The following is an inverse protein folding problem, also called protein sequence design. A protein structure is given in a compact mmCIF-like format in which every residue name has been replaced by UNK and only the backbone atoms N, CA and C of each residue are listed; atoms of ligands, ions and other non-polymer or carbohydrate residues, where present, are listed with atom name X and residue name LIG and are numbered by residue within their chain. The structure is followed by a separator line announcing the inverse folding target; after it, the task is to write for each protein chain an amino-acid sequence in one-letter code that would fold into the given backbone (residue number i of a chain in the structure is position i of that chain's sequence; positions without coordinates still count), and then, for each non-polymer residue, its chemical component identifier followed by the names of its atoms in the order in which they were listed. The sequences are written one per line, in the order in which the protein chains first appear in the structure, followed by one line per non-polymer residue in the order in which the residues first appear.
data_IF_699597598396
#
_entry.id   IF_699597598396
#
_cell.length_a   1.000
_cell.length_b   1.000
_cell.length_c   1.000
_cell.angle_alpha   90.00
_cell.angle_beta   90.00
_cell.angle_gamma   90.00
#
_symmetry.space_group_name_H-M   'P 1'
#
loop_
_entity.id
_entity.type
_entity.pdbx_description
1 polymer ?
#
# COMPACT_ATOMS: atom_id res chain seq x y z
N UNK A 1 -12.49 -9.34 12.63
CA UNK A 1 -13.42 -9.13 10.83
C UNK A 1 -13.76 -8.43 10.97
N UNK A 2 -13.81 -7.37 9.80
CA UNK A 2 -14.27 -6.16 9.51
C UNK A 2 -15.52 -6.20 9.10
N UNK A 3 -16.72 -5.71 9.69
CA UNK A 3 -17.80 -5.28 9.21
C UNK A 3 -18.19 -4.04 8.05
N UNK A 4 -19.20 -4.30 7.06
CA UNK A 4 -19.57 -3.53 6.27
C UNK A 4 -19.83 -2.28 6.62
N UNK A 5 -20.03 -2.17 7.92
CA UNK A 5 -20.08 -0.87 8.44
C UNK A 5 -18.55 -0.42 8.27
N UNK A 6 -17.68 -0.97 8.99
CA UNK A 6 -16.34 -0.55 9.01
C UNK A 6 -15.79 0.00 8.04
N UNK A 7 -16.08 -0.60 6.95
CA UNK A 7 -15.32 -0.40 5.82
C UNK A 7 -15.90 0.74 4.84
N UNK A 8 -17.35 0.53 5.41
CA UNK A 8 -18.05 2.29 4.33
C UNK A 8 -17.83 3.08 5.41
N UNK A 9 -17.20 3.32 6.09
CA UNK A 9 -16.54 4.46 7.01
C UNK A 9 -15.16 4.87 7.00
N UNK A 10 -14.36 3.67 6.91
CA UNK A 10 -12.99 3.82 6.09
C UNK A 10 -12.85 4.42 4.95
N UNK A 11 -13.95 4.38 4.15
CA UNK A 11 -13.94 4.80 2.59
C UNK A 11 -14.47 6.38 2.88
N UNK A 12 -15.54 6.53 3.81
CA UNK A 12 -16.02 7.75 3.78
C UNK A 12 -14.95 8.68 4.63
N UNK A 13 -14.23 8.25 5.36
CA UNK A 13 -12.80 8.83 6.39
C UNK A 13 -12.16 9.54 5.15
N UNK A 14 -11.86 8.21 4.16
CA UNK A 14 -10.61 8.59 3.41
C UNK A 14 -11.29 9.66 1.82
N UNK A 15 -12.42 10.15 1.94
CA UNK A 15 -13.46 10.74 0.95
C UNK A 15 -13.35 10.19 -0.59
N UNK A 16 -13.10 8.76 -0.42
CA UNK A 16 -13.48 7.41 -1.88
C UNK A 16 -14.61 7.89 -2.32
N UNK A 17 -14.34 8.15 -3.64
CA UNK A 17 -15.52 7.66 -4.57
C UNK A 17 -15.37 7.05 -5.75
N UNK A 18 -16.21 5.78 -4.90
CA UNK A 18 -16.12 3.98 -5.63
C UNK A 18 -18.15 4.57 -6.27
N UNK A 19 -18.05 4.70 -7.72
CA UNK A 19 -18.55 4.44 -8.54
C UNK A 19 -18.79 3.52 -9.06
N UNK A 20 -20.23 2.81 -8.99
CA UNK A 20 -20.24 1.25 -10.12
C UNK A 20 -19.99 -0.28 -9.14
N UNK A 21 -19.32 0.10 -8.23
CA UNK A 21 -18.19 -1.02 -7.23
C UNK A 21 -19.17 -1.60 -5.97
N UNK A 22 -20.15 -0.76 -5.74
CA UNK A 22 -21.05 -1.33 -4.45
C UNK A 22 -21.31 -2.73 -4.12
N UNK A 23 -20.79 -4.22 -5.30
CA UNK A 23 -20.43 -5.43 -4.88
C UNK A 23 -19.13 -6.00 -4.65
N UNK A 24 -18.09 -5.15 -5.06
CA UNK A 24 -16.70 -4.97 -4.25
C UNK A 24 -16.57 -4.75 -3.09
N UNK A 25 -16.90 -3.54 -2.66
CA UNK A 25 -17.30 -2.79 -1.52
C UNK A 25 -17.70 -3.99 -0.48
N UNK A 26 -18.47 -4.75 -0.21
CA UNK A 26 -18.94 -6.11 0.10
C UNK A 26 -17.79 -6.96 0.50
N UNK A 27 -16.90 -7.27 -0.86
CA UNK A 27 -16.14 -8.24 -0.82
C UNK A 27 -14.89 -7.96 0.19
N UNK A 28 -14.69 -6.40 0.25
CA UNK A 28 -13.56 -5.97 1.09
C UNK A 28 -13.61 -6.31 2.61
N UNK A 29 -14.75 -6.57 2.94
CA UNK A 29 -14.90 -7.38 4.53
C UNK A 29 -14.57 -8.44 4.46
N UNK A 30 -13.89 -9.29 3.97
CA UNK A 30 -13.30 -10.55 3.61
C UNK A 30 -11.82 -10.61 3.96
N UNK A 31 -11.66 -9.69 2.86
CA UNK A 31 -10.41 -9.27 2.04
C UNK A 31 -9.30 -8.06 3.21
N UNK A 32 -9.91 -7.35 3.68
CA UNK A 32 -9.52 -6.34 4.63
C UNK A 32 -9.18 -6.58 5.81
N UNK A 33 -7.49 -6.65 6.16
CA UNK A 33 -7.47 -7.35 7.43
C UNK A 33 -7.42 -6.26 9.23
N UNK A 34 -7.75 -7.00 10.10
CA UNK A 34 -7.85 -6.08 11.24
C UNK A 34 -7.21 -4.52 11.53
N UNK A 35 -5.74 -5.29 11.01
CA UNK A 35 -4.84 -4.07 11.10
C UNK A 35 -4.66 -3.77 9.51
N UNK A 36 -5.01 -3.30 8.80
CA UNK A 36 -5.25 -2.51 7.88
C UNK A 36 -6.41 -1.62 7.59
N UNK A 37 -5.90 -0.45 6.68
CA UNK A 37 -6.55 0.55 7.26
C UNK A 37 -6.56 1.10 5.38
N UNK A 38 -8.01 1.36 4.91
CA UNK A 38 -7.86 1.77 3.52
C UNK A 38 -7.47 3.07 3.54
N UNK A 39 -6.80 3.78 2.56
CA UNK A 39 -5.96 4.78 2.74
C UNK A 39 -6.86 6.10 1.36
N UNK A 40 -7.28 5.47 0.71
CA UNK A 40 -7.81 5.50 -0.51
C UNK A 40 -8.36 4.64 -1.68
N UNK A 41 -9.70 4.88 -1.96
CA UNK A 41 -10.10 3.78 -3.22
C UNK A 41 -11.18 5.14 -4.10
N UNK A 42 -10.67 4.05 -5.24
CA UNK A 42 -11.42 4.71 -6.70
C UNK A 42 -12.07 3.55 -7.69
N UNK A 43 -13.05 3.71 -8.56
CA UNK A 43 -13.01 3.08 -9.93
C UNK A 43 -12.05 3.24 -10.86
N UNK A 44 -12.18 2.21 -11.77
CA UNK A 44 -11.75 2.90 -12.97
C UNK A 44 -11.92 1.18 -13.74
N UNK A 45 -11.33 1.13 -15.41
CA UNK A 45 -11.56 0.63 -16.14
C UNK A 45 -9.85 -0.33 -16.05
N UNK A 46 -10.07 -1.53 -16.18
CA UNK A 46 -9.38 -2.48 -16.37
C UNK A 46 -9.85 -4.07 -17.06
N UNK A 47 -9.31 -4.68 -18.29
CA UNK A 47 -9.76 -5.99 -18.69
C UNK A 47 -10.82 -5.69 -19.07
N UNK A 48 -11.79 -4.83 -19.63
CA UNK A 48 -12.97 -5.34 -20.18
C UNK A 48 -13.98 -4.47 -19.00
N UNK A 49 -13.46 -4.48 -17.59
CA UNK A 49 -14.74 -4.56 -16.51
C UNK A 49 -14.01 -2.84 -16.14
N UNK A 50 -15.22 -2.87 -14.91
CA UNK A 50 -15.02 -1.59 -14.12
C UNK A 50 -14.33 -2.42 -12.63
N UNK A 51 -13.07 -2.15 -12.16
CA UNK A 51 -12.85 -2.43 -11.17
C UNK A 51 -12.25 -0.99 -9.82
N UNK A 52 -12.98 -1.89 -8.36
CA UNK A 52 -12.66 -1.14 -7.75
C UNK A 52 -11.16 -1.16 -7.14
N UNK A 53 -10.72 -0.19 -6.75
CA UNK A 53 -8.79 0.03 -6.96
C UNK A 53 -9.22 0.77 -5.32
N UNK A 54 -8.14 -0.33 -4.51
CA UNK A 54 -8.27 0.27 -2.81
C UNK A 54 -6.87 0.45 -2.55
N UNK A 55 -6.48 1.52 -2.33
CA UNK A 55 -4.96 1.84 -1.44
C UNK A 55 -5.08 1.61 -0.17
N UNK A 56 -4.08 0.86 0.50
CA UNK A 56 -4.22 0.39 2.17
C UNK A 56 -3.06 0.85 2.30
N UNK A 57 -2.39 0.46 3.77
CA UNK A 57 -1.35 0.87 4.48
C UNK A 57 0.18 0.10 4.45
N UNK A 58 -0.67 -1.21 3.09
CA UNK A 58 0.29 -2.25 3.37
C UNK A 58 0.13 -2.73 1.81
N UNK A 59 -0.72 -2.47 0.88
CA UNK A 59 -0.73 -3.14 -0.68
C UNK A 59 -2.20 -2.26 -1.43
N UNK A 60 -1.80 -2.55 -2.64
CA UNK A 60 -3.11 -1.99 -3.43
C UNK A 60 -3.40 -3.09 -4.06
N UNK A 61 -5.15 -3.04 -3.64
CA UNK A 61 -6.31 -4.10 -3.94
C UNK A 61 -6.81 -3.65 -4.60
N UNK A 62 -7.15 -4.33 -6.32
CA UNK A 62 -8.25 -4.62 -7.33
C UNK A 62 -9.04 -5.19 -7.40
N UNK A 63 -10.31 -5.07 -7.25
CA UNK A 63 -11.17 -6.33 -7.24
C UNK A 63 -12.57 -5.77 -8.41
N UNK A 64 -12.21 -6.69 -8.96
CA UNK A 64 -13.93 -7.18 -10.17
C UNK A 64 -14.82 -8.36 -9.72
N UNK A 65 -16.10 -7.67 -9.11
CA UNK A 65 -17.21 -8.71 -8.70
C UNK A 65 -17.77 -8.97 -9.77
N UNK A 66 -17.52 -10.34 -10.57
CA UNK A 66 -18.56 -10.85 -11.64
C UNK A 66 -20.03 -10.14 -11.82
N UNK A 67 -20.74 -10.47 -12.47
CA UNK A 67 -22.23 -10.01 -12.58
C UNK A 67 -22.91 -11.37 -11.51
N UNK A 68 -22.49 -12.70 -12.45
CA UNK A 68 -23.18 -13.70 -12.00
C UNK A 68 -22.29 -14.63 -10.88
N UNK A 69 -20.96 -14.91 -11.07
CA UNK A 69 -20.10 -15.51 -10.10
C UNK A 69 -18.63 -15.21 -10.22
N UNK A 70 -17.87 -15.61 -9.30
CA UNK A 70 -16.51 -15.30 -9.06
C UNK A 70 -16.10 -14.15 -8.59
N UNK A 71 -14.84 -13.84 -8.11
CA UNK A 71 -13.99 -12.60 -7.69
C UNK A 71 -13.18 -12.68 -8.39
N UNK A 72 -12.13 -11.59 -9.33
CA UNK A 72 -11.05 -11.20 -9.68
C UNK A 72 -10.64 -10.33 -8.73
N UNK A 73 -9.23 -10.62 -8.33
CA UNK A 73 -8.65 -9.73 -7.21
C UNK A 73 -7.24 -9.84 -7.58
N UNK A 74 -6.61 -8.98 -7.62
CA UNK A 74 -5.04 -8.43 -7.93
C UNK A 74 -4.53 -7.62 -6.74
N UNK A 75 -3.70 -7.90 -6.37
CA UNK A 75 -2.43 -7.45 -4.56
C UNK A 75 -1.76 -7.34 -5.29
N UNK A 76 -1.25 -5.86 -4.74
CA UNK A 76 0.28 -5.81 -5.09
C UNK A 76 0.33 -5.02 -4.06
N UNK A 77 1.67 -5.82 -3.06
CA UNK A 77 1.78 -5.03 -2.20
C UNK A 77 2.82 -4.01 -2.18
N UNK A 78 3.05 -2.79 -1.39
CA UNK A 78 4.01 -1.69 -1.65
C UNK A 78 5.10 -1.51 -1.62
N UNK A 79 5.75 -2.31 -1.12
CA UNK A 79 7.01 -2.72 -1.35
C UNK A 79 7.61 -3.51 -3.07
N UNK A 80 6.46 -3.27 -3.57
CA UNK A 80 6.73 -3.21 -5.17
C UNK A 80 6.23 -2.58 -6.06
N UNK A 81 5.57 -1.33 -5.05
CA UNK A 81 5.08 -0.52 -6.54
C UNK A 81 5.99 0.57 -6.10
N UNK A 82 6.96 0.65 -6.91
CA UNK A 82 8.43 1.69 -7.27
C UNK A 82 8.34 3.19 -7.90
N UNK A 83 6.70 3.75 -8.65
CA UNK A 83 6.39 4.61 -9.24
C UNK A 83 5.17 4.91 -9.41
N UNK A 84 4.32 5.44 -9.73
CA UNK A 84 2.81 5.27 -9.72
C UNK A 84 2.82 6.78 -10.93
N UNK A 85 2.65 6.49 -11.98
CA UNK A 85 2.83 7.05 -13.02
C UNK A 85 1.14 7.25 -13.36
N UNK A 86 0.83 8.46 -13.61
CA UNK A 86 -0.80 9.10 -14.40
C UNK A 86 -0.39 9.70 -15.43
N UNK A 87 -1.64 9.70 -16.13
CA UNK A 87 -1.87 10.88 -17.33
C UNK A 87 -3.59 11.07 -16.71
N UNK A 88 -3.37 12.55 -16.65
CA UNK A 88 -5.12 13.50 -16.84
C UNK A 88 -5.55 13.87 -18.25
N UNK A 89 -7.09 13.61 -18.06
CA UNK A 89 -7.09 14.19 -19.69
C UNK A 89 -8.50 15.09 -18.72
N UNK A 90 -9.16 15.43 -19.77
CA UNK A 90 -10.61 16.41 -19.38
C UNK A 90 -11.42 16.02 -18.45
N UNK A 91 -12.01 14.89 -18.79
CA UNK A 91 -12.99 13.90 -17.92
C UNK A 91 -12.38 12.83 -16.98
N UNK A 92 -11.03 12.01 -17.51
CA UNK A 92 -11.10 11.28 -17.00
C UNK A 92 -9.64 11.04 -17.13
N UNK A 93 -9.05 9.89 -16.34
CA UNK A 93 -7.77 9.95 -16.54
C UNK A 93 -6.99 8.30 -16.33
N UNK A 94 -6.15 7.84 -15.95
CA UNK A 94 -5.17 6.73 -16.18
C UNK A 94 -3.88 7.09 -15.19
N UNK A 95 -4.13 5.77 -14.38
CA UNK A 95 -3.01 5.02 -13.31
C UNK A 95 -2.27 3.95 -13.69
N UNK A 96 -0.90 4.05 -14.08
CA UNK A 96 0.23 3.11 -14.16
C UNK A 96 0.88 2.97 -12.73
N UNK A 97 0.24 1.49 -11.86
CA UNK A 97 0.54 1.34 -10.40
C UNK A 97 1.69 0.48 -10.48
N UNK A 98 2.41 -0.33 -11.77
CA UNK A 98 3.23 -1.24 -11.54
C UNK A 98 3.56 -1.91 -12.45
N UNK A 99 4.71 -1.70 -13.49
CA UNK A 99 5.11 -2.55 -14.16
C UNK A 99 4.85 -2.73 -15.24
N UNK A 100 3.38 -1.45 -15.59
CA UNK A 100 2.68 -1.53 -16.85
C UNK A 100 1.60 -1.88 -17.05
N UNK A 101 0.74 -2.04 -15.74
CA UNK A 101 -0.38 -2.14 -15.08
C UNK A 101 -0.70 -1.08 -15.17
N UNK A 102 -1.70 -0.80 -15.94
CA UNK A 102 -3.03 0.65 -16.35
C UNK A 102 -4.57 0.58 -15.93
N UNK A 103 -4.81 0.84 -15.16
CA UNK A 103 -6.14 1.44 -15.09
C UNK A 103 -6.86 2.73 -16.03
N UNK A 104 -7.18 2.84 -16.86
CA UNK A 104 -8.11 3.74 -17.49
C UNK A 104 -9.23 4.11 -17.00
N UNK A 105 -10.10 5.31 -17.45
CA UNK A 105 -11.32 5.84 -17.18
C UNK A 105 -11.64 6.44 -15.54
N UNK A 106 -10.88 6.74 -14.62
CA UNK A 106 -10.96 6.68 -13.52
C UNK A 106 -11.46 8.60 -13.50
N UNK A 107 -12.37 8.90 -12.63
CA UNK A 107 -12.43 10.44 -12.76
C UNK A 107 -11.83 10.76 -12.48
N UNK A 108 -11.48 11.90 -12.58
CA UNK A 108 -10.48 12.94 -12.78
C UNK A 108 -10.20 13.61 -11.06
N UNK A 109 -11.45 13.93 -10.68
CA UNK A 109 -11.83 14.20 -9.01
C UNK A 109 -10.83 13.07 -8.23
N UNK A 110 -11.24 11.87 -8.54
CA UNK A 110 -10.92 10.87 -7.83
C UNK A 110 -9.05 10.07 -8.31
N UNK A 111 -8.73 10.59 -9.21
CA UNK A 111 -7.31 10.60 -9.83
C UNK A 111 -6.16 10.80 -8.91
N UNK A 112 -6.56 12.47 -8.47
CA UNK A 112 -5.10 13.20 -8.07
C UNK A 112 -5.20 12.63 -6.79
N UNK A 113 -6.10 12.67 -6.21
CA UNK A 113 -6.55 11.85 -4.21
C UNK A 113 -6.13 10.62 -4.20
N UNK A 114 -6.15 9.73 -5.43
CA UNK A 114 -5.75 8.65 -5.37
C UNK A 114 -4.47 8.38 -5.24
N UNK A 115 -3.79 9.15 -6.26
CA UNK A 115 -2.23 8.98 -6.19
C UNK A 115 -1.78 9.49 -5.58
N UNK A 116 -2.58 10.70 -5.03
CA UNK A 116 -1.43 11.52 -3.35
C UNK A 116 -1.56 10.17 -2.12
N UNK A 117 -2.82 9.42 -2.17
CA UNK A 117 -2.69 8.50 -1.11
C UNK A 117 -2.04 7.69 -1.11
N UNK A 118 -1.38 6.66 -2.51
CA UNK A 118 -0.54 6.08 -2.94
C UNK A 118 0.63 6.47 -2.73
N UNK A 119 1.06 7.64 -3.04
CA UNK A 119 2.67 8.11 -2.56
C UNK A 119 2.67 8.48 -1.42
N UNK A 120 2.19 8.80 -0.39
CA UNK A 120 2.22 9.20 1.16
C UNK A 120 2.26 7.70 1.54
N UNK A 121 1.75 6.65 1.23
CA UNK A 121 1.43 5.26 1.46
C UNK A 121 2.61 4.48 1.65
N UNK A 122 3.50 4.88 0.25
CA UNK A 122 4.71 4.39 0.17
C UNK A 122 5.98 5.22 0.63
N UNK A 123 5.78 6.07 0.63
CA UNK A 123 6.56 6.89 1.72
C UNK A 123 6.85 6.34 3.43
N UNK A 124 5.93 6.27 3.83
CA UNK A 124 5.25 5.73 5.37
C UNK A 124 5.74 4.85 5.13
N UNK A 125 5.19 3.56 4.13
CA UNK A 125 6.20 2.44 4.20
C UNK A 125 7.48 2.31 4.09
N UNK A 126 7.79 3.05 3.47
CA UNK A 126 9.84 3.09 3.49
C UNK A 126 10.30 3.56 4.49
N UNK A 127 9.74 4.46 5.27
CA UNK A 127 10.31 5.35 6.47
C UNK A 127 9.81 4.64 7.27
N UNK A 128 8.99 3.03 7.60
CA UNK A 128 8.79 2.20 8.69
C UNK A 128 9.81 1.01 8.58
N UNK A 129 10.20 0.76 6.90
CA UNK A 129 11.21 -0.30 6.30
C UNK A 129 12.59 0.54 7.20
N UNK A 130 12.71 1.49 7.05
CA UNK A 130 14.06 2.16 7.41
C UNK A 130 14.27 2.11 8.70
N UNK A 131 13.34 2.39 9.49
CA UNK A 131 12.87 2.34 11.13
C UNK A 131 12.80 1.09 11.65
N UNK A 132 12.46 -0.14 10.66
CA UNK A 132 12.37 -1.52 11.26
C UNK A 132 13.59 -2.62 10.68
N UNK A 133 14.27 -1.49 9.64
CA UNK A 133 15.88 -2.08 9.08
C UNK A 133 17.02 -1.91 10.20
N UNK A 134 17.03 -1.59 11.06
CA UNK A 134 17.73 -1.53 12.37
C UNK A 134 17.35 -2.71 13.16
N UNK A 135 17.32 -4.07 12.87
CA UNK A 135 16.97 -5.05 13.78
C UNK A 135 18.21 -5.02 14.55
N UNK A 136 17.64 -5.46 15.94
CA UNK A 136 19.03 -4.96 16.96
C UNK A 136 20.30 -6.32 15.90
N UNK A 137 19.52 -7.19 15.52
CA UNK A 137 20.53 -8.16 14.86
C UNK A 137 21.41 -7.28 13.49
N UNK A 138 20.80 -6.42 13.05
CA UNK A 138 21.44 -5.60 11.93
C UNK A 138 22.64 -4.24 12.38
N UNK A 139 22.13 -3.71 13.43
CA UNK A 139 23.15 -3.35 14.25
C UNK A 139 24.11 -3.91 14.81
N UNK A 140 24.18 -4.95 15.31
CA UNK A 140 25.39 -5.85 15.96
C UNK A 140 25.86 -6.28 14.87
N UNK A 141 25.50 -6.51 13.58
CA UNK A 141 26.63 -6.71 12.39
C UNK A 141 26.68 -5.56 11.85
N UNK A 142 26.15 -4.13 11.87
CA UNK A 142 27.15 -2.95 11.42
C UNK A 142 27.99 -2.78 12.47
N UNK A 143 28.18 -2.96 14.21
CA UNK A 143 29.24 -2.95 14.74
C UNK A 143 30.10 -3.73 14.81
N UNK A 144 29.94 -5.48 14.54
CA UNK A 144 30.95 -6.02 14.21
C UNK A 144 31.99 -5.49 12.86
N UNK A 145 31.29 -4.99 11.76
CA UNK A 145 31.94 -4.41 10.47
C UNK A 145 32.70 -3.25 11.22
N UNK A 146 32.07 -2.34 11.72
CA UNK A 146 32.94 -1.25 12.19
C UNK A 146 34.30 -1.77 13.05
N UNK A 147 34.10 -3.00 13.73
CA UNK A 147 35.58 -3.23 15.06
C UNK A 147 36.09 -4.48 13.81
N UNK A 148 36.11 -4.80 13.16
CA UNK A 148 36.35 -6.07 11.85
C UNK A 148 37.64 -4.43 11.37
N UNK A 149 37.00 -3.32 10.78
CA UNK A 149 37.73 -2.28 10.42
C UNK A 149 38.56 -1.30 11.50
N UNK A 150 38.53 -1.53 12.50
CA UNK A 150 39.48 -1.15 13.33
C UNK A 150 38.75 0.42 13.76
N UNK A 151 37.45 0.92 13.31
CA UNK A 151 36.85 1.59 13.99
C UNK A 151 36.41 1.75 15.09
N UNK A 152 35.96 0.94 16.25
CA UNK A 152 35.97 0.86 17.50
C UNK A 152 36.58 -0.71 17.54
N UNK A 153 36.94 -0.45 18.89
CA UNK A 153 37.44 -1.44 19.82
C UNK A 153 36.71 -2.36 20.36
N UNK A 154 37.08 -3.80 20.63
CA UNK A 154 36.00 -5.47 20.92
C UNK A 154 35.34 -5.01 21.93
N UNK A 155 36.05 -4.49 23.00
CA UNK A 155 35.12 -3.63 24.62
C UNK A 155 34.31 -2.67 24.15
N UNK A 156 34.43 -1.88 23.05
CA UNK A 156 33.11 -0.95 22.75
C UNK A 156 32.20 -1.81 21.82
N UNK A 157 32.60 -2.29 20.82
CA UNK A 157 31.32 -3.45 20.83
C UNK A 157 30.37 -4.19 21.61
N UNK A 158 31.51 -5.21 22.62
CA UNK A 158 30.99 -5.57 23.33
C UNK A 158 29.48 -4.76 24.41
N UNK A 159 30.02 -3.83 24.52
CA UNK A 159 29.46 -2.89 25.51
C UNK A 159 28.28 -2.28 24.64
N UNK A 160 28.38 -2.08 23.47
CA UNK A 160 27.22 -1.90 22.58
C UNK A 160 26.19 -3.04 22.41
N UNK A 161 26.47 -4.45 22.06
CA UNK A 161 25.92 -5.03 21.64
C UNK A 161 24.93 -5.60 23.24
N UNK A 162 25.70 -5.49 24.43
CA UNK A 162 24.65 -5.72 25.75
C UNK A 162 23.61 -5.06 25.63
N UNK A 163 24.17 -3.29 25.48
CA UNK A 163 23.12 -2.64 25.13
C UNK A 163 21.70 -3.00 24.53
N UNK A 164 21.78 -3.19 22.92
CA UNK A 164 20.80 -3.48 22.22
C UNK A 164 20.15 -5.09 22.60
N UNK A 165 20.87 -5.64 23.42
CA UNK A 165 19.80 -7.22 23.84
C UNK A 165 19.32 -7.00 25.11
N UNK A 166 19.42 -5.80 25.75
CA UNK A 166 18.30 -5.40 26.76
C UNK A 166 17.14 -5.26 26.46
#
# INVERSE_FOLDING_TARGET
MRTLKDIQQMLSDCGASIVGTKKEVKELTKIIKDNEIITYATSGWYDGHTWLIVSTNKRIILLDKGMLFGVNQIEIPLGKVNAVKYKKGLFMGEVEIWDGFKVKNILKKTLIPFVNAVNETIGEFEKSQKSSGSSVADEIIKLKKLMDEGVITRNEFEKKKNELLK
#
